data_IF_770552240347
#
_entry.id   IF_770552240347
#
_cell.length_a   1.000
_cell.length_b   1.000
_cell.length_c   1.000
_cell.angle_alpha   90.00
_cell.angle_beta   90.00
_cell.angle_gamma   90.00
#
_symmetry.space_group_name_H-M   'P 1'
#
loop_
_entity.id
_entity.type
_entity.pdbx_description
1 polymer ?
#
# COMPACT_ATOMS: atom_id res chain seq x y z
N UNK A 1 24.20 -17.64 78.54
CA UNK A 1 23.53 -16.17 78.07
C UNK A 1 22.03 -17.16 77.42
N UNK A 2 20.71 -16.83 77.36
CA UNK A 2 19.25 -17.42 77.85
C UNK A 2 19.07 -18.21 76.51
N UNK A 3 18.63 -19.34 76.65
CA UNK A 3 18.62 -20.02 75.40
C UNK A 3 17.23 -19.70 74.62
N UNK A 4 16.23 -19.24 75.26
CA UNK A 4 14.98 -18.53 74.71
C UNK A 4 15.70 -16.95 74.01
N UNK A 5 16.66 -16.47 74.50
CA UNK A 5 17.21 -15.11 73.65
C UNK A 5 17.65 -15.23 72.35
N UNK A 6 18.13 -16.34 71.83
CA UNK A 6 18.92 -17.13 71.12
C UNK A 6 17.97 -17.80 69.94
N UNK A 7 16.73 -18.43 70.61
CA UNK A 7 15.90 -18.63 69.83
C UNK A 7 15.01 -17.70 69.15
N UNK A 8 15.04 -16.46 70.11
CA UNK A 8 14.54 -15.19 69.11
C UNK A 8 15.12 -14.65 68.26
N UNK A 9 16.33 -14.70 68.72
CA UNK A 9 17.20 -13.77 68.05
C UNK A 9 17.25 -14.46 66.20
N UNK A 10 17.16 -15.68 66.53
CA UNK A 10 17.35 -16.31 65.52
C UNK A 10 16.19 -16.56 64.31
N UNK A 11 14.96 -16.54 65.32
CA UNK A 11 13.48 -16.50 64.55
C UNK A 11 13.54 -14.95 63.66
N UNK A 12 13.71 -14.03 64.73
CA UNK A 12 14.00 -12.72 63.95
C UNK A 12 14.54 -12.87 62.37
N UNK A 13 15.68 -13.12 62.78
CA UNK A 13 16.43 -12.87 61.49
C UNK A 13 16.19 -13.63 60.28
N UNK A 14 15.37 -15.10 60.28
CA UNK A 14 14.98 -16.13 59.41
C UNK A 14 13.77 -15.03 59.29
N UNK A 15 13.21 -14.40 59.70
CA UNK A 15 11.76 -13.66 59.58
C UNK A 15 12.13 -12.50 58.52
N UNK A 16 13.09 -11.61 58.79
CA UNK A 16 13.76 -10.66 58.36
C UNK A 16 14.34 -10.57 57.02
N UNK A 17 15.27 -11.99 56.79
CA UNK A 17 15.66 -12.77 55.32
C UNK A 17 14.47 -13.14 54.58
N UNK A 18 13.68 -13.44 55.46
CA UNK A 18 12.39 -13.96 54.20
C UNK A 18 11.69 -12.49 53.64
N UNK A 19 11.79 -11.55 54.81
CA UNK A 19 10.95 -10.62 54.16
C UNK A 19 11.74 -9.52 53.17
N UNK A 20 12.86 -9.71 53.30
CA UNK A 20 14.00 -9.14 52.09
C UNK A 20 14.30 -9.77 51.39
N UNK A 21 13.78 -11.16 51.12
CA UNK A 21 13.85 -11.63 49.56
C UNK A 21 12.56 -12.03 49.10
N UNK A 22 11.55 -11.55 49.61
CA UNK A 22 9.94 -11.45 49.12
C UNK A 22 10.00 -9.86 48.52
N UNK A 23 10.60 -8.93 49.30
CA UNK A 23 11.19 -7.37 48.71
C UNK A 23 11.69 -7.10 46.90
N UNK A 24 12.93 -8.12 47.34
CA UNK A 24 13.69 -8.54 46.18
C UNK A 24 12.98 -9.01 45.08
N UNK A 25 11.72 -10.13 45.62
CA UNK A 25 11.12 -10.73 44.12
C UNK A 25 10.14 -9.61 43.95
N UNK A 26 9.07 -9.41 44.72
CA UNK A 26 8.65 -7.71 43.96
C UNK A 26 8.95 -6.77 43.45
N UNK A 27 10.30 -6.63 43.97
CA UNK A 27 11.16 -5.77 43.15
C UNK A 27 11.58 -5.68 41.38
N UNK A 28 12.25 -6.89 41.56
CA UNK A 28 12.29 -7.57 40.00
C UNK A 28 11.04 -8.27 39.76
N UNK A 29 9.99 -8.51 39.98
CA UNK A 29 8.62 -9.08 38.79
C UNK A 29 7.79 -7.64 38.72
N UNK A 30 8.36 -6.17 39.41
CA UNK A 30 7.82 -5.44 39.28
C UNK A 30 8.50 -4.49 37.97
N UNK A 31 9.74 -4.61 37.51
CA UNK A 31 10.40 -4.22 36.32
C UNK A 31 10.52 -5.67 35.77
N UNK A 32 10.89 -6.59 35.83
CA UNK A 32 11.03 -7.54 34.31
C UNK A 32 9.91 -8.72 34.55
N UNK A 33 9.19 -8.81 34.95
CA UNK A 33 7.94 -10.07 35.23
C UNK A 33 6.69 -8.85 33.99
N UNK A 34 5.70 -9.63 33.16
CA UNK A 34 4.70 -9.36 32.87
C UNK A 34 4.02 -7.84 33.15
N UNK A 35 3.88 -6.45 32.17
CA UNK A 35 3.34 -5.55 32.60
C UNK A 35 2.01 -5.04 31.74
N UNK A 36 2.32 -5.98 30.98
CA UNK A 36 1.09 -5.18 29.62
C UNK A 36 -0.37 -6.21 29.58
N UNK A 37 -1.35 -5.67 29.95
CA UNK A 37 -2.42 -6.61 30.04
C UNK A 37 -3.12 -6.59 28.39
N UNK A 38 -2.76 -6.23 27.30
CA UNK A 38 -3.47 -6.06 26.47
C UNK A 38 -2.49 -5.28 25.08
N UNK A 39 -2.16 -5.89 23.96
CA UNK A 39 -1.29 -5.15 23.18
C UNK A 39 -1.96 -3.92 22.53
N UNK A 40 -0.99 -2.74 22.22
CA UNK A 40 -1.57 -1.47 21.94
C UNK A 40 -0.56 -0.83 20.87
N UNK A 41 -0.89 -0.43 20.17
CA UNK A 41 -0.45 0.23 19.02
C UNK A 41 -0.26 1.78 19.82
N UNK A 42 0.98 2.51 19.57
CA UNK A 42 1.41 3.75 20.68
C UNK A 42 2.04 4.68 18.71
N UNK A 43 1.55 5.45 18.50
CA UNK A 43 1.62 6.78 17.80
C UNK A 43 2.42 7.87 17.89
N UNK A 44 3.61 7.97 18.63
CA UNK A 44 4.31 9.47 19.00
C UNK A 44 4.57 10.21 17.77
N UNK A 45 4.33 11.69 17.82
CA UNK A 45 4.16 12.78 16.60
C UNK A 45 5.24 13.27 17.50
N UNK A 46 5.81 14.90 16.64
CA UNK A 46 6.64 16.07 17.22
C UNK A 46 6.08 16.58 18.51
N UNK A 47 4.33 16.36 18.03
CA UNK A 47 3.53 17.33 18.86
C UNK A 47 3.00 16.40 20.50
N UNK A 48 3.30 15.39 20.80
CA UNK A 48 3.26 14.46 21.30
C UNK A 48 3.41 15.11 22.37
N UNK A 49 2.32 15.36 23.49
CA UNK A 49 2.67 16.03 25.14
C UNK A 49 3.05 14.07 25.84
N UNK A 50 4.23 14.33 26.41
CA UNK A 50 4.51 13.18 27.68
C UNK A 50 3.50 13.28 28.46
N UNK A 51 3.15 13.63 29.26
CA UNK A 51 2.39 13.54 30.62
C UNK A 51 1.29 12.85 29.46
N UNK A 52 0.59 12.96 28.63
CA UNK A 52 -0.53 12.27 27.61
C UNK A 52 -0.16 11.06 27.21
N UNK A 53 0.93 11.15 26.55
CA UNK A 53 1.86 9.57 26.15
C UNK A 53 2.11 8.81 27.91
N UNK A 54 3.14 9.08 28.62
CA UNK A 54 2.68 8.66 30.07
C UNK A 54 1.43 7.96 30.30
N UNK A 55 0.46 8.67 30.38
CA UNK A 55 -0.60 8.47 31.11
C UNK A 55 -1.17 7.22 30.22
N UNK A 56 -1.23 7.28 28.80
CA UNK A 56 -1.47 6.44 28.68
C UNK A 56 -0.77 4.66 28.24
N UNK A 57 0.26 4.41 28.78
CA UNK A 57 0.75 3.57 28.68
C UNK A 57 0.23 3.42 30.44
N UNK A 58 0.50 4.02 31.30
CA UNK A 58 0.01 4.02 32.60
C UNK A 58 -1.02 2.95 32.59
N UNK A 59 -2.14 3.49 31.64
CA UNK A 59 -3.46 3.20 31.55
C UNK A 59 -3.21 1.31 32.00
N UNK A 60 -2.57 0.86 30.61
CA UNK A 60 -2.80 -0.59 30.32
C UNK A 60 -1.30 -1.46 31.03
N UNK A 61 -0.80 -0.81 31.87
CA UNK A 61 -0.09 -1.27 32.77
C UNK A 61 -1.10 -2.24 33.89
N UNK A 62 -0.49 -3.78 34.40
CA UNK A 62 -0.98 -4.24 35.16
C UNK A 62 -1.92 -3.96 36.39
N UNK A 63 -1.05 -3.12 37.01
CA UNK A 63 -0.73 -2.91 38.45
C UNK A 63 0.11 -1.79 38.76
N UNK A 64 -0.67 -0.96 40.09
CA UNK A 64 0.08 0.29 40.75
C UNK A 64 1.72 -0.09 41.11
N UNK A 65 2.33 -1.21 41.01
CA UNK A 65 4.03 -1.58 41.06
C UNK A 65 4.58 -1.51 39.77
N UNK A 66 4.17 -2.12 38.65
CA UNK A 66 4.38 -1.65 37.36
C UNK A 66 3.93 0.03 37.09
N UNK A 67 3.52 0.68 37.59
CA UNK A 67 3.13 1.78 36.98
C UNK A 67 4.52 2.63 37.77
N UNK A 68 4.63 2.60 39.35
CA UNK A 68 5.86 2.54 39.81
C UNK A 68 7.12 2.64 39.19
N UNK A 69 7.17 1.24 39.00
CA UNK A 69 8.45 0.75 37.97
C UNK A 69 8.58 1.84 36.83
N UNK A 70 7.64 1.85 36.06
CA UNK A 70 7.61 2.75 34.96
C UNK A 70 8.42 3.91 34.84
N UNK A 71 8.03 4.44 35.99
CA UNK A 71 8.00 6.35 36.33
C UNK A 71 9.29 6.57 37.03
N UNK A 72 9.76 4.97 38.17
CA UNK A 72 11.02 5.14 38.24
C UNK A 72 12.07 5.04 37.01
N UNK A 73 11.64 4.24 35.83
CA UNK A 73 12.43 3.67 34.97
C UNK A 73 12.79 4.61 33.80
N UNK A 74 11.76 5.28 33.34
CA UNK A 74 11.40 6.32 32.77
C UNK A 74 11.95 7.49 32.77
N UNK A 75 11.99 8.18 34.43
CA UNK A 75 12.75 9.29 34.92
C UNK A 75 14.59 8.66 34.62
N UNK A 76 14.72 7.65 35.38
CA UNK A 76 16.71 7.15 35.52
C UNK A 76 16.79 7.41 33.48
N UNK A 77 15.99 7.13 32.75
CA UNK A 77 16.36 6.86 31.13
C UNK A 77 16.26 8.01 30.71
N UNK A 78 15.64 9.24 31.43
CA UNK A 78 15.29 10.55 30.62
C UNK A 78 14.17 10.47 29.65
N UNK A 79 12.96 9.53 29.84
CA UNK A 79 12.45 9.03 28.63
C UNK A 79 11.73 10.33 27.98
N UNK A 80 11.29 11.61 28.65
CA UNK A 80 10.70 12.45 28.10
C UNK A 80 11.64 13.47 27.10
N UNK A 81 12.79 13.65 27.70
CA UNK A 81 13.97 14.30 26.50
C UNK A 81 14.17 13.12 25.51
N UNK A 82 13.90 11.89 25.63
CA UNK A 82 14.72 10.80 24.39
C UNK A 82 13.20 10.26 23.63
N UNK A 83 12.19 10.64 24.12
CA UNK A 83 11.33 10.53 23.37
C UNK A 83 10.87 10.19 21.92
N UNK A 84 11.25 9.19 20.64
CA UNK A 84 11.22 9.51 19.47
C UNK A 84 10.08 9.02 19.08
N UNK A 85 9.75 10.17 17.73
CA UNK A 85 9.12 10.07 16.96
C UNK A 85 8.59 8.43 16.37
N UNK A 86 7.38 8.00 16.23
CA UNK A 86 7.41 6.50 15.56
C UNK A 86 5.90 6.17 16.08
N UNK A 87 5.79 4.87 15.23
CA UNK A 87 4.94 4.12 15.46
C UNK A 87 5.24 2.98 16.39
N UNK A 88 5.09 2.71 17.15
CA UNK A 88 5.68 1.30 17.93
C UNK A 88 4.57 0.69 18.87
N UNK A 89 4.28 -0.88 18.49
CA UNK A 89 3.75 -1.61 18.91
C UNK A 89 3.90 -2.29 20.57
N UNK A 90 3.55 -1.84 21.43
CA UNK A 90 3.85 -2.70 23.23
C UNK A 90 2.70 -4.28 22.50
N UNK A 91 3.29 -4.93 23.03
CA UNK A 91 2.99 -6.25 23.19
C UNK A 91 2.26 -6.44 24.26
N UNK A 92 1.38 -7.54 24.56
CA UNK A 92 0.94 -8.17 25.61
C UNK A 92 2.62 -8.87 26.71
N UNK A 93 2.12 -9.05 27.64
CA UNK A 93 3.51 -9.67 28.54
C UNK A 93 4.77 -8.78 28.07
N UNK A 94 4.70 -7.77 27.61
CA UNK A 94 6.08 -6.48 27.94
C UNK A 94 6.31 -6.50 29.23
N UNK A 95 7.54 -6.34 29.55
CA UNK A 95 8.36 -5.93 30.88
C UNK A 95 8.18 -4.43 30.55
N UNK A 96 8.47 -3.68 31.67
CA UNK A 96 8.42 -2.50 31.83
C UNK A 96 9.67 -1.90 31.10
N UNK A 97 10.93 -2.84 31.59
CA UNK A 97 12.57 -2.11 31.17
C UNK A 97 12.18 -1.96 29.35
N UNK A 98 11.86 -3.30 28.71
CA UNK A 98 11.85 -3.40 27.22
C UNK A 98 10.72 -1.81 26.90
N UNK A 99 9.71 -1.94 27.86
CA UNK A 99 8.65 -0.88 27.20
C UNK A 99 9.80 0.84 27.21
N UNK A 100 10.07 1.25 28.53
CA UNK A 100 10.60 2.31 28.37
C UNK A 100 11.87 2.01 27.35
N UNK A 101 12.95 0.80 27.09
CA UNK A 101 13.70 0.97 26.49
C UNK A 101 13.49 0.64 25.16
N UNK A 102 12.41 0.20 24.62
CA UNK A 102 11.71 0.34 23.10
C UNK A 102 11.53 1.69 22.56
N UNK A 103 10.96 3.07 23.15
CA UNK A 103 10.85 4.38 23.29
C UNK A 103 12.23 5.04 23.10
N UNK A 104 12.85 5.19 23.84
CA UNK A 104 14.14 5.80 24.49
C UNK A 104 15.39 5.25 23.21
N UNK A 105 15.38 4.14 22.98
CA UNK A 105 16.12 3.97 21.40
C UNK A 105 15.48 3.85 20.04
N UNK A 106 13.92 4.45 19.99
CA UNK A 106 13.23 4.56 19.28
C UNK A 106 13.36 3.00 17.89
N UNK A 107 12.39 1.89 18.92
CA UNK A 107 12.65 0.88 18.28
C UNK A 107 11.23 0.61 17.59
N UNK A 108 11.30 1.38 16.45
CA UNK A 108 9.43 1.44 15.72
C UNK A 108 9.36 0.21 15.46
N UNK A 109 7.92 0.08 15.51
CA UNK A 109 7.34 -0.90 15.01
C UNK A 109 7.06 -0.96 13.35
N UNK A 110 7.27 -1.80 11.99
CA UNK A 110 6.87 -1.32 11.08
C UNK A 110 5.79 -1.30 10.52
N UNK A 111 5.06 -0.53 9.59
CA UNK A 111 3.63 -0.87 9.82
C UNK A 111 3.83 -1.56 7.66
N UNK A 112 2.29 -1.84 7.63
CA UNK A 112 1.92 -2.48 6.13
C UNK A 112 1.30 -1.37 5.33
N UNK A 113 1.81 -0.67 4.93
CA UNK A 113 1.90 0.27 3.83
C UNK A 113 1.03 -0.75 2.48
N UNK A 114 -0.18 -0.12 2.45
CA UNK A 114 -0.97 -0.95 1.21
C UNK A 114 -0.81 0.09 0.16
N UNK A 115 -0.40 -0.68 -1.25
CA UNK A 115 -0.33 0.57 -2.73
C UNK A 115 -1.35 -0.24 -3.43
N UNK A 116 -2.67 0.37 -3.78
CA UNK A 116 -3.40 -0.05 -4.36
C UNK A 116 -3.78 0.58 -5.90
N UNK A 117 -5.10 0.55 -6.06
CA UNK A 117 -5.70 1.15 -7.40
C UNK A 117 -5.43 2.58 -7.10
N UNK A 118 -4.86 3.49 -7.61
CA UNK A 118 -5.11 4.98 -7.70
C UNK A 118 -5.10 5.57 -9.51
N UNK A 119 -6.03 6.62 -9.63
CA UNK A 119 -5.35 6.88 -11.24
C UNK A 119 -4.71 8.19 -11.42
N UNK A 120 -4.62 8.97 -10.38
CA UNK A 120 -3.70 10.05 -10.45
C UNK A 120 -2.65 9.90 -9.55
N UNK A 121 -1.55 10.97 -9.31
CA UNK A 121 -0.54 11.33 -8.25
C UNK A 121 -1.52 11.70 -6.94
N UNK A 122 -1.91 13.00 -7.02
CA UNK A 122 -3.17 13.59 -5.89
C UNK A 122 -3.48 12.14 -5.36
N UNK A 123 -4.49 11.13 -5.69
CA UNK A 123 -5.29 10.18 -5.45
C UNK A 123 -4.21 9.29 -4.90
N UNK A 124 -3.06 9.21 -5.16
CA UNK A 124 -1.97 8.14 -4.58
C UNK A 124 -1.19 8.43 -3.12
N UNK A 125 -1.04 10.04 -2.82
CA UNK A 125 -0.67 10.63 -2.49
C UNK A 125 -1.70 11.33 -0.65
N UNK A 126 -3.12 10.75 -1.22
CA UNK A 126 -3.83 11.23 -0.58
C UNK A 126 -4.59 9.59 -0.10
N UNK A 127 -3.93 8.74 -0.65
CA UNK A 127 -4.15 7.22 0.14
C UNK A 127 -3.03 6.52 0.77
N UNK A 128 -1.26 7.23 0.56
CA UNK A 128 -0.95 6.91 1.16
C UNK A 128 -0.68 7.79 2.83
N UNK A 129 -0.87 9.05 2.50
CA UNK A 129 -0.90 10.02 3.55
C UNK A 129 -1.73 9.44 4.55
N UNK A 130 -2.94 8.78 4.72
CA UNK A 130 -4.02 8.19 5.58
C UNK A 130 -3.55 6.94 6.13
N UNK A 131 -1.71 6.21 6.20
CA UNK A 131 -0.78 4.91 6.33
C UNK A 131 0.42 5.97 7.38
N UNK A 132 0.76 6.74 6.82
CA UNK A 132 2.09 7.02 7.35
C UNK A 132 1.95 8.46 7.64
N UNK A 133 3.22 8.82 8.31
CA UNK A 133 3.07 9.90 8.87
C UNK A 133 3.17 11.37 7.91
N UNK A 134 3.70 11.20 6.45
CA UNK A 134 3.96 12.01 5.79
C UNK A 134 2.60 12.47 5.05
N UNK A 135 2.28 14.18 5.40
CA UNK A 135 0.45 14.66 4.24
C UNK A 135 0.58 14.30 2.69
N UNK A 136 -0.23 14.69 2.69
CA UNK A 136 -0.49 14.69 0.93
C UNK A 136 -0.22 15.61 0.12
N UNK A 137 0.18 16.61 1.07
CA UNK A 137 0.54 17.80 0.23
C UNK A 137 2.51 17.60 -0.09
N UNK A 138 3.19 17.20 0.97
CA UNK A 138 4.83 17.08 1.12
C UNK A 138 4.72 15.61 -0.05
N UNK A 139 4.02 14.40 0.05
CA UNK A 139 4.25 13.50 -1.08
C UNK A 139 3.86 13.68 -2.31
N UNK A 140 2.82 14.60 -2.27
CA UNK A 140 2.62 15.02 -3.99
C UNK A 140 3.78 15.72 -4.36
N UNK A 141 4.16 16.72 -3.92
CA UNK A 141 5.39 17.76 -3.80
C UNK A 141 6.47 17.12 -4.35
N UNK A 142 6.95 15.97 -3.48
CA UNK A 142 8.20 15.18 -4.11
C UNK A 142 7.80 14.40 -5.07
N UNK A 143 6.66 13.65 -5.15
CA UNK A 143 6.13 13.06 -6.74
C UNK A 143 6.15 13.83 -7.69
N UNK A 144 5.71 15.16 -7.76
CA UNK A 144 6.01 16.40 -8.66
C UNK A 144 7.93 16.69 -9.06
N UNK A 145 8.58 16.61 -7.89
CA UNK A 145 9.85 17.22 -8.07
C UNK A 145 10.47 16.60 -9.29
N UNK A 146 11.15 17.25 -10.30
CA UNK A 146 11.32 16.97 -12.07
C UNK A 146 13.00 16.42 -11.55
N UNK A 147 13.72 16.96 -10.80
CA UNK A 147 14.97 15.88 -10.37
C UNK A 147 15.21 14.96 -9.84
N UNK A 148 13.88 14.30 -8.68
CA UNK A 148 14.21 13.29 -8.35
C UNK A 148 13.71 12.29 -8.73
N UNK A 149 12.41 12.59 -10.11
CA UNK A 149 12.17 11.53 -11.11
C UNK A 149 12.61 11.03 -12.00
N UNK A 150 13.90 12.42 -12.29
CA UNK A 150 14.90 12.29 -13.29
C UNK A 150 15.62 11.04 -12.75
N UNK A 151 16.14 11.19 -11.66
CA UNK A 151 16.91 10.40 -10.90
C UNK A 151 16.49 8.80 -10.79
N UNK A 152 15.38 8.48 -10.89
CA UNK A 152 14.30 7.46 -10.43
C UNK A 152 14.14 6.87 -11.96
N UNK A 153 14.41 7.36 -12.74
CA UNK A 153 14.77 7.16 -14.30
C UNK A 153 13.13 7.07 -14.72
N UNK A 154 11.97 8.15 -14.38
CA UNK A 154 10.52 8.53 -14.69
C UNK A 154 10.86 9.58 -15.97
N UNK A 155 9.96 10.02 -16.73
CA UNK A 155 9.50 11.50 -17.09
C UNK A 155 8.10 12.25 -16.27
N UNK A 156 8.00 13.07 -16.97
CA UNK A 156 6.97 14.01 -16.12
C UNK A 156 5.69 13.22 -15.61
N UNK A 157 4.92 12.48 -16.22
CA UNK A 157 3.91 11.83 -16.12
C UNK A 157 4.17 10.53 -15.98
N UNK A 158 5.01 9.70 -16.01
CA UNK A 158 4.96 8.49 -15.90
C UNK A 158 5.72 7.59 -14.32
N UNK A 159 5.72 8.92 -12.97
CA UNK A 159 5.74 8.18 -12.08
C UNK A 159 4.62 7.27 -12.13
N UNK A 160 3.71 7.14 -12.18
CA UNK A 160 2.91 5.99 -11.42
C UNK A 160 2.86 4.55 -11.85
N UNK A 161 3.68 4.67 -13.28
CA UNK A 161 4.48 3.46 -13.59
C UNK A 161 4.96 2.22 -12.52
N UNK A 162 6.16 3.77 -11.89
CA UNK A 162 6.94 2.81 -10.94
C UNK A 162 6.01 2.04 -9.73
N UNK A 163 4.89 2.15 -9.20
CA UNK A 163 3.96 1.85 -8.27
C UNK A 163 3.56 0.30 -8.67
N UNK A 164 3.62 -0.53 -7.84
CA UNK A 164 3.43 -2.04 -8.08
C UNK A 164 2.09 -2.78 -6.82
N UNK A 165 1.03 -2.57 -7.00
CA UNK A 165 0.10 -2.80 -6.14
C UNK A 165 0.73 -3.64 -5.15
N UNK A 166 0.81 -3.70 -3.83
CA UNK A 166 1.01 -4.46 -2.76
C UNK A 166 1.25 -3.89 -1.61
N UNK A 167 1.09 -4.56 -0.57
CA UNK A 167 1.91 -4.57 0.99
C UNK A 167 2.95 -4.66 1.40
N UNK A 168 3.64 -3.23 1.44
CA UNK A 168 5.16 -2.93 2.24
C UNK A 168 5.46 -2.48 3.08
N UNK A 169 6.11 -3.45 4.10
CA UNK A 169 7.10 -3.08 5.20
C UNK A 169 7.71 -1.65 5.11
N UNK A 170 7.60 -0.85 6.21
CA UNK A 170 7.74 0.71 5.87
C UNK A 170 7.99 1.11 7.19
N UNK A 171 8.40 1.84 7.85
CA UNK A 171 8.49 2.61 9.05
C UNK A 171 7.61 3.98 8.84
N UNK A 172 6.32 4.57 10.05
CA UNK A 172 5.21 4.96 9.74
C UNK A 172 6.12 6.54 9.64
N UNK A 173 7.67 6.86 9.86
CA UNK A 173 8.26 7.88 9.90
C UNK A 173 8.78 7.82 8.61
N UNK A 174 9.09 6.98 7.64
CA UNK A 174 9.56 7.14 6.41
C UNK A 174 9.11 8.17 5.31
N UNK A 175 9.90 9.08 5.29
CA UNK A 175 10.13 10.59 4.10
C UNK A 175 9.53 10.17 3.05
N UNK A 176 8.95 11.01 2.33
CA UNK A 176 8.47 11.17 1.03
C UNK A 176 9.50 10.29 -0.24
N UNK A 177 10.67 11.02 0.21
CA UNK A 177 12.18 10.30 -0.66
C UNK A 177 12.26 8.88 -0.39
N UNK A 178 12.56 8.77 0.48
CA UNK A 178 12.86 7.10 1.08
C UNK A 178 11.73 6.23 0.52
N UNK A 179 10.63 7.09 0.60
CA UNK A 179 9.42 6.14 0.00
C UNK A 179 9.61 6.13 -1.33
N UNK A 180 10.05 7.01 -2.31
CA UNK A 180 9.84 6.70 -3.63
C UNK A 180 11.51 5.91 -4.16
N UNK A 181 12.25 6.62 -3.25
CA UNK A 181 13.13 5.33 -3.44
C UNK A 181 13.17 3.94 -3.47
N UNK A 182 12.25 3.49 -2.01
CA UNK A 182 11.24 2.19 -1.91
C UNK A 182 10.65 1.37 -3.23
N UNK A 183 9.90 2.18 -3.39
CA UNK A 183 8.84 2.07 -4.41
C UNK A 183 9.97 1.90 -5.57
N UNK A 184 10.94 2.68 -6.11
CA UNK A 184 11.84 2.09 -6.73
C UNK A 184 12.28 0.86 -7.10
N UNK A 185 13.17 0.48 -5.91
CA UNK A 185 13.01 -0.55 -5.73
C UNK A 185 12.33 -1.66 -5.82
N UNK A 186 11.40 -2.22 -5.43
CA UNK A 186 10.36 -2.56 -4.95
C UNK A 186 9.64 -3.24 -6.49
N UNK A 187 10.14 -1.70 -7.60
CA UNK A 187 9.21 -1.85 -8.68
C UNK A 187 10.59 -2.49 -10.00
N UNK A 188 11.55 -2.32 -9.42
CA UNK A 188 12.83 -3.48 -10.12
C UNK A 188 12.84 -4.54 -9.62
N UNK A 189 12.70 -4.86 -8.52
CA UNK A 189 12.60 -6.23 -8.01
C UNK A 189 11.59 -6.80 -8.69
N UNK A 190 10.47 -6.43 -9.06
CA UNK A 190 9.33 -6.54 -9.87
C UNK A 190 9.20 -7.33 -10.83
N UNK A 191 10.05 -6.49 -11.79
CA UNK A 191 10.72 -6.87 -13.18
C UNK A 191 12.36 -8.41 -13.31
N UNK A 192 11.70 -9.47 -12.54
CA UNK A 192 12.61 -10.32 -12.47
C UNK A 192 12.45 -10.90 -13.60
N UNK A 193 13.51 -11.83 -13.53
CA UNK A 193 14.39 -12.68 -15.07
C UNK A 193 13.25 -13.07 -15.65
N UNK A 194 12.15 -13.62 -15.01
CA UNK A 194 10.49 -14.64 -15.64
C UNK A 194 10.48 -13.20 -16.81
N UNK A 195 9.77 -12.35 -15.96
CA UNK A 195 9.25 -11.22 -16.59
C UNK A 195 9.74 -10.48 -17.72
N UNK A 196 11.05 -10.00 -16.97
CA UNK A 196 11.89 -9.76 -17.70
C UNK A 196 11.87 -10.46 -19.63
N UNK A 197 12.40 -11.68 -19.67
CA UNK A 197 12.05 -12.46 -20.40
C UNK A 197 10.85 -12.23 -21.54
N UNK A 198 9.63 -12.73 -20.47
CA UNK A 198 8.10 -12.29 -21.03
C UNK A 198 8.13 -11.10 -22.01
N UNK A 199 8.79 -9.80 -20.94
CA UNK A 199 8.37 -8.40 -21.63
C UNK A 199 9.63 -8.31 -23.42
N UNK A 200 10.27 -9.06 -23.17
CA UNK A 200 11.35 -8.84 -24.50
C UNK A 200 10.22 -9.89 -25.77
N UNK A 201 9.45 -11.03 -25.57
CA UNK A 201 8.34 -10.99 -26.46
C UNK A 201 6.84 -10.10 -27.01
N UNK A 202 7.07 -9.32 -25.94
CA UNK A 202 6.11 -7.95 -26.21
C UNK A 202 6.44 -7.49 -27.36
N UNK A 203 7.60 -6.71 -27.54
CA UNK A 203 8.60 -5.65 -28.18
C UNK A 203 7.88 -4.63 -27.52
N UNK A 204 7.33 -4.18 -26.11
CA UNK A 204 7.00 -3.11 -25.30
C UNK A 204 8.08 -2.86 -24.35
N UNK A 205 8.50 -1.56 -24.01
CA UNK A 205 9.13 -1.16 -22.46
C UNK A 205 8.92 -1.27 -21.87
N UNK A 206 9.11 -1.70 -20.42
CA UNK A 206 8.25 -1.93 -19.03
C UNK A 206 6.90 -0.90 -18.97
N UNK A 207 7.46 0.17 -19.00
CA UNK A 207 6.73 1.55 -18.67
C UNK A 207 5.57 1.20 -19.54
N UNK A 208 5.86 0.67 -21.36
CA UNK A 208 4.62 0.44 -22.33
C UNK A 208 3.54 -1.00 -21.53
N UNK A 209 4.26 -1.50 -20.97
CA UNK A 209 3.52 -2.88 -20.40
C UNK A 209 2.67 -2.10 -19.85
N UNK A 210 3.21 -1.32 -18.32
CA UNK A 210 2.58 -0.57 -17.29
C UNK A 210 1.03 -0.16 -18.13
N UNK A 211 1.12 0.72 -18.98
CA UNK A 211 0.44 1.35 -19.80
C UNK A 211 -0.87 0.61 -20.01
N UNK A 212 -0.28 -0.28 -20.71
CA UNK A 212 -1.32 -1.23 -21.39
C UNK A 212 -1.98 -2.10 -20.69
N UNK A 213 -1.58 -2.42 -19.52
CA UNK A 213 -1.76 -3.30 -18.22
C UNK A 213 -2.67 -2.61 -17.66
N UNK A 214 -3.06 -0.85 -17.49
CA UNK A 214 -3.60 0.24 -16.88
C UNK A 214 -5.09 0.04 -17.31
N UNK A 215 -4.71 0.42 -18.94
CA UNK A 215 -6.46 0.09 -20.32
C UNK A 215 -6.56 -1.64 -19.85
N UNK A 216 -5.90 -2.62 -19.78
CA UNK A 216 -6.52 -3.98 -19.58
C UNK A 216 -7.11 -4.10 -18.48
N UNK A 217 -6.83 -3.42 -17.47
CA UNK A 217 -7.68 -3.52 -16.25
C UNK A 217 -8.53 -2.67 -15.66
N UNK A 218 -8.84 -1.14 -16.80
CA UNK A 218 -10.32 -0.47 -16.58
C UNK A 218 -10.84 -1.29 -17.29
N UNK A 219 -11.02 -2.58 -18.27
CA UNK A 219 -11.80 -3.08 -19.36
C UNK A 219 -12.36 -4.36 -18.79
N UNK A 220 -11.57 -4.95 -18.18
CA UNK A 220 -12.20 -5.87 -17.58
C UNK A 220 -11.56 -6.41 -16.04
N UNK A 221 -12.70 -7.07 -15.56
CA UNK A 221 -12.39 -7.54 -13.91
C UNK A 221 -11.82 -9.11 -13.92
N UNK A 222 -12.36 -9.72 -15.16
CA UNK A 222 -12.23 -10.81 -15.40
C UNK A 222 -10.94 -11.43 -15.62
N UNK A 223 -9.98 -11.80 -14.81
CA UNK A 223 -8.53 -11.94 -14.82
C UNK A 223 -8.51 -13.23 -16.09
N UNK A 224 -9.35 -13.90 -16.43
CA UNK A 224 -9.55 -15.07 -17.17
C UNK A 224 -9.63 -14.33 -18.97
N UNK A 225 -10.13 -13.12 -19.45
CA UNK A 225 -10.41 -12.67 -20.23
C UNK A 225 -9.12 -11.53 -20.66
N UNK A 226 -8.43 -10.78 -19.30
CA UNK A 226 -7.05 -10.27 -19.67
C UNK A 226 -6.03 -10.66 -20.91
N UNK A 227 -5.76 -11.75 -20.72
CA UNK A 227 -4.80 -12.19 -21.95
C UNK A 227 -5.50 -12.09 -22.83
N UNK A 228 -6.24 -12.07 -23.28
CA UNK A 228 -7.42 -12.13 -24.54
C UNK A 228 -7.42 -10.34 -25.04
N UNK A 229 -8.20 -10.00 -24.22
CA UNK A 229 -8.04 -8.39 -23.88
C UNK A 229 -6.63 -7.53 -24.76
N UNK A 230 -5.53 -8.08 -24.14
CA UNK A 230 -4.09 -7.79 -23.99
C UNK A 230 -3.66 -7.97 -25.40
N UNK A 231 -4.26 -9.18 -26.25
CA UNK A 231 -3.89 -9.64 -27.83
C UNK A 231 -4.68 -8.83 -28.57
N UNK A 232 -5.62 -8.54 -28.17
CA UNK A 232 -6.32 -7.38 -29.29
C UNK A 232 -5.91 -6.07 -29.52
N UNK A 233 -5.35 -5.61 -27.92
CA UNK A 233 -4.79 -3.94 -28.20
C UNK A 233 -3.46 -4.02 -28.70
N UNK A 234 -2.61 -5.28 -28.49
CA UNK A 234 -1.25 -6.03 -28.77
C UNK A 234 -1.01 -5.64 -30.66
N UNK A 235 -2.16 -6.47 -31.35
CA UNK A 235 -2.75 -6.77 -32.30
C UNK A 235 -3.00 -5.41 -33.32
N UNK A 236 -4.14 -4.38 -32.57
CA UNK A 236 -3.52 -3.06 -32.92
C UNK A 236 -3.10 -1.96 -32.57
N UNK A 237 -2.26 -2.21 -31.62
CA UNK A 237 -0.78 -1.24 -31.61
C UNK A 237 0.01 -1.79 -32.85
N UNK A 238 0.46 -2.94 -33.14
CA UNK A 238 1.27 -3.55 -34.54
C UNK A 238 1.05 -3.67 -35.47
N UNK A 239 -0.55 -3.05 -35.67
CA UNK A 239 -1.29 -2.73 -37.31
C UNK A 239 -1.54 -1.22 -37.80
N UNK A 240 -1.00 -0.21 -36.29
CA UNK A 240 -0.73 1.34 -36.10
C UNK A 240 -2.44 1.44 -36.04
N UNK A 241 -3.04 0.73 -35.73
CA UNK A 241 -4.56 0.86 -35.53
C UNK A 241 -4.49 1.86 -33.63
N UNK A 242 -6.06 2.95 -33.82
CA UNK A 242 -6.36 3.39 -32.47
C UNK A 242 -6.71 2.32 -31.34
N UNK A 243 -6.08 2.50 -30.12
CA UNK A 243 -7.01 1.33 -29.42
C UNK A 243 -8.31 1.02 -29.44
N UNK A 244 -8.75 2.64 -29.36
CA UNK A 244 -10.50 3.09 -28.79
C UNK A 244 -10.99 2.25 -28.01
N UNK A 245 -10.02 2.70 -27.05
CA UNK A 245 -10.65 2.04 -25.43
C UNK A 245 -11.49 3.37 -24.68
N UNK A 246 -12.68 3.33 -24.22
CA UNK A 246 -13.23 3.99 -23.33
C UNK A 246 -12.66 4.43 -22.22
N UNK A 247 -11.79 3.40 -21.13
CA UNK A 247 -11.42 3.81 -20.16
C UNK A 247 -10.08 5.39 -20.32
N UNK A 248 -9.53 5.20 -21.22
CA UNK A 248 -8.77 6.43 -21.85
C UNK A 248 -9.34 7.60 -22.15
N UNK A 249 -10.33 7.57 -22.56
CA UNK A 249 -11.33 8.43 -22.82
C UNK A 249 -12.06 9.34 -21.43
N UNK A 250 -12.67 8.22 -20.59
CA UNK A 250 -13.32 8.80 -18.82
C UNK A 250 -11.60 9.13 -18.31
N UNK A 251 -10.74 8.85 -18.21
CA UNK A 251 -8.93 9.38 -17.71
C UNK A 251 -9.11 10.52 -18.03
N UNK A 252 -9.02 11.15 -19.58
CA UNK A 252 -8.50 11.93 -20.31
C UNK A 252 -9.67 13.46 -20.00
N UNK A 253 -11.42 13.12 -19.69
CA UNK A 253 -12.03 13.78 -19.23
C UNK A 253 -11.65 14.42 -17.71
N UNK A 254 -10.98 13.39 -17.07
CA UNK A 254 -11.17 13.56 -15.57
C UNK A 254 -12.24 13.25 -14.80
N UNK A 255 -13.24 13.45 -15.29
CA UNK A 255 -14.62 12.70 -14.13
C UNK A 255 -14.83 10.92 -14.62
N UNK A 256 -14.31 10.43 -13.20
CA UNK A 256 -14.61 8.97 -12.99
C UNK A 256 -15.94 8.90 -12.61
N UNK A 257 -16.84 9.31 -12.76
CA UNK A 257 -18.26 9.51 -12.02
C UNK A 257 -19.07 9.22 -12.89
N UNK A 258 -18.27 9.29 -14.51
CA UNK A 258 -19.34 9.26 -15.62
C UNK A 258 -19.63 7.48 -16.34
N UNK A 259 -20.70 6.64 -16.05
CA UNK A 259 -21.01 5.29 -16.18
C UNK A 259 -21.36 5.28 -17.89
N UNK A 260 -21.18 6.37 -18.40
CA UNK A 260 -21.07 5.67 -20.15
C UNK A 260 -20.40 6.69 -20.55
N UNK A 261 -19.90 6.32 -21.68
CA UNK A 261 -19.03 7.32 -22.47
C UNK A 261 -19.93 7.63 -24.06
N UNK A 262 -20.12 9.07 -24.38
CA UNK A 262 -20.86 8.94 -25.64
C UNK A 262 -20.15 9.60 -26.88
N UNK A 263 -21.06 9.89 -27.86
CA UNK A 263 -20.44 10.32 -29.17
C UNK A 263 -19.57 11.23 -28.65
N UNK A 264 -19.88 12.53 -28.28
CA UNK A 264 -19.24 14.07 -27.78
C UNK A 264 -17.62 13.73 -26.97
N UNK A 265 -18.02 12.47 -26.54
CA UNK A 265 -16.82 12.31 -25.58
C UNK A 265 -15.49 11.93 -25.81
N UNK A 266 -16.01 11.25 -27.48
CA UNK A 266 -14.85 10.28 -28.18
C UNK A 266 -14.10 11.47 -28.99
N UNK A 267 -14.52 13.04 -29.33
CA UNK A 267 -13.69 13.89 -30.04
C UNK A 267 -13.16 14.70 -28.52
N UNK A 268 -13.19 14.56 -27.42
CA UNK A 268 -12.62 14.92 -26.43
C UNK A 268 -10.79 15.06 -26.87
N UNK A 269 -10.64 16.76 -26.61
CA UNK A 269 -8.89 16.85 -27.12
C UNK A 269 -8.19 16.32 -26.03
N UNK A 270 -7.58 15.21 -26.19
CA UNK A 270 -6.42 14.92 -25.42
C UNK A 270 -5.41 14.21 -25.59
N UNK A 271 -4.31 13.96 -25.22
CA UNK A 271 -3.22 12.61 -26.03
C UNK A 271 -3.68 11.04 -25.28
N UNK A 272 -4.37 11.35 -24.45
CA UNK A 272 -4.70 10.46 -23.20
C UNK A 272 -6.49 9.39 -24.45
N UNK A 273 -6.54 10.55 -25.12
CA UNK A 273 -7.85 9.78 -26.10
C UNK A 273 -7.76 8.89 -26.95
N UNK A 274 -7.32 7.66 -27.48
CA UNK A 274 -7.01 6.83 -28.10
C UNK A 274 -7.94 6.08 -28.96
N UNK A 275 -9.37 7.00 -29.19
CA UNK A 275 -10.10 7.25 -30.35
C UNK A 275 -9.36 8.41 -31.48
N UNK A 276 -8.85 9.32 -31.10
CA UNK A 276 -8.21 10.30 -31.59
C UNK A 276 -6.61 10.08 -32.04
N UNK A 277 -5.88 9.52 -30.97
CA UNK A 277 -4.69 9.36 -31.12
C UNK A 277 -4.29 7.85 -30.99
N UNK A 278 -3.33 7.00 -32.11
CA UNK A 278 -2.95 6.31 -32.15
C UNK A 278 -2.02 5.48 -31.87
N UNK A 279 -2.08 4.55 -31.36
CA UNK A 279 -0.59 4.08 -30.04
C UNK A 279 -0.97 3.88 -28.78
N UNK A 280 -0.49 3.63 -27.85
CA UNK A 280 -0.38 4.17 -26.45
C UNK A 280 -0.41 5.66 -25.83
N UNK A 281 -1.65 5.60 -24.59
CA UNK A 281 -1.45 7.07 -24.23
C UNK A 281 -0.44 6.97 -23.30
N UNK A 282 0.01 8.56 -23.01
CA UNK A 282 1.50 8.95 -22.64
C UNK A 282 1.95 8.37 -21.62
N UNK A 283 0.98 7.87 -20.65
CA UNK A 283 1.05 7.29 -19.06
C UNK A 283 -0.34 6.67 -19.24
N UNK A 284 0.43 5.45 -17.83
CA UNK A 284 -1.08 4.43 -17.58
C UNK A 284 -2.47 5.77 -16.95
N UNK A 285 -3.52 5.05 -17.26
CA UNK A 285 -4.60 6.05 -16.43
C UNK A 285 -4.70 5.37 -15.29
N UNK A 286 -4.45 4.32 -14.73
CA UNK A 286 -4.35 3.68 -13.18
C UNK A 286 -3.09 2.89 -12.85
N UNK A 287 -3.06 2.57 -12.00
CA UNK A 287 -2.19 1.70 -11.06
C UNK A 287 -2.83 0.37 -11.71
N UNK A 288 -1.93 -0.33 -12.37
CA UNK A 288 -3.00 -1.59 -12.92
C UNK A 288 -2.65 -2.67 -11.91
N UNK A 289 -3.56 -3.71 -11.27
CA UNK A 289 -3.29 -4.91 -10.86
C UNK A 289 -2.45 -5.91 -11.51
N UNK A 290 -1.48 -6.87 -11.04
CA UNK A 290 -0.28 -7.74 -11.26
C UNK A 290 -1.02 -8.44 -11.86
N UNK A 291 -2.02 -9.01 -12.34
CA UNK A 291 -3.00 -9.86 -13.18
C UNK A 291 -3.08 -8.90 -14.36
N UNK A 292 -3.36 -7.71 -14.17
CA UNK A 292 -3.27 -6.97 -15.68
C UNK A 292 -1.92 -6.94 -16.11
N UNK A 293 -0.66 -6.50 -15.69
CA UNK A 293 0.79 -6.56 -16.02
C UNK A 293 0.48 -8.32 -16.73
N UNK A 294 0.63 -9.15 -15.93
CA UNK A 294 0.80 -10.72 -16.19
C UNK A 294 0.42 -10.74 -17.33
N UNK A 295 -1.20 -10.62 -17.63
CA UNK A 295 -1.72 -10.37 -18.67
C UNK A 295 -1.42 -10.14 -20.01
N UNK A 296 -0.72 -8.80 -19.81
CA UNK A 296 0.18 -8.12 -21.12
C UNK A 296 1.19 -9.42 -21.15
N UNK A 297 1.62 -9.63 -20.71
CA UNK A 297 3.23 -10.07 -20.60
C UNK A 297 2.77 -11.55 -21.29
N UNK A 298 1.68 -12.07 -20.91
CA UNK A 298 1.35 -13.66 -21.28
C UNK A 298 -0.16 -13.72 -22.12
N UNK A 299 0.23 -12.16 -22.67
CA UNK A 299 -1.01 -12.29 -23.96
C UNK A 299 -1.46 -13.11 -24.83
N UNK A 300 -2.52 -13.25 -25.03
CA UNK A 300 -3.07 -14.62 -26.36
C UNK A 300 -2.93 -14.12 -27.51
N UNK A 301 -1.61 -14.72 -27.98
CA UNK A 301 -1.92 -14.94 -29.88
C UNK A 301 -3.21 -15.80 -30.19
N UNK A 302 -3.87 -14.44 -31.13
CA UNK A 302 -4.81 -14.66 -31.76
C UNK A 302 -4.64 -13.64 -33.17
N UNK A 303 -5.63 -13.60 -33.64
CA UNK A 303 -6.12 -12.49 -34.94
C UNK A 303 -7.21 -11.42 -34.56
N UNK A 304 -7.14 -11.24 -33.77
CA UNK A 304 -8.77 -10.96 -33.24
C UNK A 304 -7.92 -9.52 -32.90
N UNK A 305 -8.97 -7.79 -33.31
CA UNK A 305 -8.83 -7.05 -33.41
C UNK A 305 -10.28 -6.55 -32.93
N UNK A 306 -10.77 -6.62 -32.36
CA UNK A 306 -12.54 -6.50 -31.64
C UNK A 306 -12.70 -6.82 -30.76
N UNK A 307 -13.48 -6.22 -29.91
CA UNK A 307 -14.73 -7.27 -28.90
C UNK A 307 -15.72 -6.31 -28.29
N UNK A 308 -16.84 -7.03 -27.90
CA UNK A 308 -17.37 -6.33 -27.40
C UNK A 308 -18.38 -7.33 -26.40
N UNK A 309 -18.79 -6.75 -25.43
CA UNK A 309 -19.71 -7.24 -24.44
C UNK A 309 -20.82 -8.29 -24.94
N UNK A 310 -20.91 -9.44 -24.10
CA UNK A 310 -22.09 -10.16 -24.47
C UNK A 310 -23.16 -10.00 -24.05
N UNK A 311 -24.17 -10.84 -25.01
CA UNK A 311 -25.52 -10.41 -24.69
C UNK A 311 -26.13 -10.72 -23.46
N UNK A 312 -25.56 -11.93 -22.75
CA UNK A 312 -25.75 -12.67 -21.58
C UNK A 312 -25.33 -12.13 -20.25
N UNK A 313 -24.90 -10.27 -20.33
CA UNK A 313 -24.57 -9.67 -19.30
C UNK A 313 -23.97 -10.90 -18.45
N UNK A 314 -22.85 -11.09 -18.58
CA UNK A 314 -22.12 -12.05 -17.55
C UNK A 314 -21.02 -11.46 -17.23
N UNK A 315 -20.70 -10.22 -18.13
CA UNK A 315 -19.50 -9.68 -17.68
C UNK A 315 -18.08 -9.98 -18.51
N UNK A 316 -18.46 -10.45 -19.91
CA UNK A 316 -17.48 -11.63 -20.47
C UNK A 316 -17.98 -11.22 -22.10
N UNK A 317 -16.97 -11.13 -22.84
CA UNK A 317 -16.71 -10.32 -23.89
C UNK A 317 -16.88 -11.24 -25.46
N UNK A 318 -17.49 -10.65 -26.36
CA UNK A 318 -17.20 -11.72 -28.16
C UNK A 318 -16.46 -10.73 -28.26
N UNK A 319 -15.27 -11.68 -28.96
CA UNK A 319 -13.88 -11.15 -29.95
C UNK A 319 -14.19 -11.59 -31.23
N UNK A 320 -13.66 -10.73 -32.24
CA UNK A 320 -14.00 -10.64 -33.65
C UNK A 320 -12.81 -10.06 -34.24
N UNK A 321 -12.73 -10.69 -35.66
CA UNK A 321 -11.36 -10.68 -36.48
C UNK A 321 -11.77 -9.44 -36.88
N UNK A 322 -12.51 -9.05 -37.96
CA UNK A 322 -12.66 -8.34 -38.58
C UNK A 322 -14.11 -7.18 -38.18
N UNK A 323 -14.34 -6.17 -38.74
CA UNK A 323 -14.81 -5.14 -38.59
C UNK A 323 -17.05 -5.59 -38.30
N UNK A 324 -17.06 -6.34 -39.60
CA UNK A 324 -18.45 -7.14 -39.54
C UNK A 324 -18.94 -8.27 -38.85
N UNK A 325 -17.92 -8.69 -38.53
CA UNK A 325 -18.61 -9.97 -37.37
C UNK A 325 -18.43 -8.96 -36.09
N UNK A 326 -17.22 -8.15 -35.48
CA UNK A 326 -17.76 -6.88 -34.51
C UNK A 326 -19.19 -6.00 -34.49
N UNK A 327 -19.56 -5.47 -35.81
CA UNK A 327 -20.61 -4.95 -35.77
C UNK A 327 -21.50 -6.49 -35.28
N UNK A 328 -22.02 -7.29 -35.84
CA UNK A 328 -22.73 -8.66 -35.75
C UNK A 328 -23.18 -8.87 -34.31
N UNK A 329 -21.64 -9.13 -33.86
CA UNK A 329 -21.45 -9.01 -31.78
C UNK A 329 -22.31 -7.75 -31.09
N UNK A 330 -22.00 -6.76 -31.77
CA UNK A 330 -22.73 -5.45 -31.39
C UNK A 330 -23.94 -5.28 -31.58
N UNK A 331 -24.93 -5.61 -32.62
CA UNK A 331 -25.95 -5.83 -32.80
C UNK A 331 -26.72 -6.37 -31.73
N UNK A 332 -26.04 -7.53 -31.33
CA UNK A 332 -26.94 -8.73 -31.01
C UNK A 332 -26.66 -8.51 -29.14
N UNK A 333 -25.93 -7.69 -29.27
CA UNK A 333 -25.64 -6.72 -27.28
C UNK A 333 -26.44 -5.61 -27.15
N UNK A 334 -26.72 -4.94 -28.16
CA UNK A 334 -27.90 -3.96 -28.71
C UNK A 334 -29.41 -4.39 -28.06
N UNK A 335 -29.49 -5.27 -28.98
CA UNK A 335 -30.67 -5.63 -29.02
C UNK A 335 -31.10 -6.71 -27.81
N UNK A 336 -30.42 -7.16 -27.12
CA UNK A 336 -30.56 -7.23 -25.53
C UNK A 336 -30.40 -6.37 -24.37
N UNK A 337 -29.71 -5.38 -24.98
CA UNK A 337 -29.58 -4.53 -23.73
C UNK A 337 -30.97 -3.83 -24.05
N UNK A 338 -31.53 -3.73 -25.39
CA UNK A 338 -32.85 -2.75 -25.49
C UNK A 338 -34.28 -3.24 -24.58
N UNK A 339 -33.99 -4.93 -24.95
CA UNK A 339 -35.14 -5.78 -23.95
C UNK A 339 -35.52 -5.48 -22.51
N UNK A 340 -34.00 -5.15 -22.09
CA UNK A 340 -34.12 -5.11 -20.32
C UNK A 340 -34.18 -3.50 -20.12
N UNK A 341 -34.31 -2.87 -20.78
CA UNK A 341 -34.95 -1.18 -20.28
C UNK A 341 -36.71 -1.45 -20.99
N UNK A 342 -36.82 -1.73 -21.41
CA UNK A 342 -38.67 -2.36 -21.65
C UNK A 342 -38.98 -2.83 -20.59
#
# INVERSE_FOLDING_TARGET
MNSKILKKIFSWGIFFGAFVAAALIVTYNSFYGAAIKQSKAIFVTADTQYSDFAADIKKNLSNPLKVRAFDLYASHLNLEGRLKVGHYTIKEGMNVISIVRMFVLGEQTPINLVIGEARTLPQLAGKISKQIMADSVALLSTMRNSELKATLGYKRDSLIAMFVPNSYQVYWTITPEKLLERMKRESDAFWNEDRTAKLARTKLSKYQVMTLASIVYEETKNRGEMPKIAGVYINRLRKGMPLQACPTVKYAIGDFSLTRILYKHLRYDSPFNTYRNAGLPPAPICIPSIAAIDAVLNYEKSSYLYFCAKPEFDGTHNFAKTLSEHNANSKKYNAALSKLKK
#
